data_IF_947369198727
#
_entry.id   IF_947369198727
#
_cell.length_a   1.000
_cell.length_b   1.000
_cell.length_c   1.000
_cell.angle_alpha   90.00
_cell.angle_beta   90.00
_cell.angle_gamma   90.00
#
_symmetry.space_group_name_H-M   'P 1'
#
loop_
_entity.id
_entity.type
_entity.pdbx_description
1 polymer ?
#
# COMPACT_ATOMS: atom_id res chain seq x y z
N UNK A 1 -9.20 4.57 -31.86
CA UNK A 1 -10.46 5.33 -32.18
C UNK A 1 -11.49 4.70 -30.54
N UNK A 2 -11.88 6.00 -29.60
CA UNK A 2 -12.45 5.59 -28.37
C UNK A 2 -13.76 5.03 -28.49
N UNK A 3 -14.53 4.00 -28.20
CA UNK A 3 -15.36 3.40 -28.61
C UNK A 3 -17.00 3.92 -28.12
N UNK A 4 -16.92 4.69 -26.94
CA UNK A 4 -18.49 5.54 -26.26
C UNK A 4 -17.63 6.92 -25.72
N UNK A 5 -18.45 7.68 -26.13
CA UNK A 5 -17.71 9.40 -25.71
C UNK A 5 -18.94 9.83 -25.62
N UNK A 6 -19.02 10.57 -24.10
CA UNK A 6 -20.39 11.77 -23.84
C UNK A 6 -19.82 12.92 -23.41
N UNK A 7 -20.41 13.89 -24.07
CA UNK A 7 -19.75 15.39 -23.73
C UNK A 7 -20.81 16.15 -23.29
N UNK A 8 -21.30 16.77 -22.21
CA UNK A 8 -22.44 17.64 -21.53
C UNK A 8 -21.68 18.90 -21.23
N UNK A 9 -21.54 20.07 -21.86
CA UNK A 9 -20.76 21.19 -21.58
C UNK A 9 -21.66 22.03 -20.53
N UNK A 10 -22.95 22.03 -20.26
CA UNK A 10 -23.34 22.50 -19.42
C UNK A 10 -23.01 21.87 -17.98
N UNK A 11 -22.47 20.52 -18.30
CA UNK A 11 -21.84 19.90 -16.43
C UNK A 11 -20.41 20.05 -16.63
N UNK A 12 -19.82 20.96 -17.65
CA UNK A 12 -18.28 21.09 -18.48
C UNK A 12 -18.13 18.99 -17.87
N UNK A 13 -18.21 18.64 -18.25
CA UNK A 13 -18.15 16.91 -18.09
C UNK A 13 -17.73 16.46 -19.91
N UNK A 14 -17.03 15.48 -19.81
CA UNK A 14 -16.94 14.33 -20.78
C UNK A 14 -16.08 13.18 -20.52
N UNK A 15 -17.01 12.24 -20.54
CA UNK A 15 -16.96 10.92 -20.96
C UNK A 15 -16.56 9.91 -21.56
N UNK A 16 -15.31 9.08 -21.22
CA UNK A 16 -14.99 8.74 -22.54
C UNK A 16 -14.37 6.97 -21.96
N UNK A 17 -15.28 6.04 -22.80
CA UNK A 17 -15.34 4.28 -22.11
C UNK A 17 -15.99 4.62 -20.59
N UNK A 18 -16.71 5.32 -19.83
CA UNK A 18 -16.86 5.20 -18.78
C UNK A 18 -16.67 5.98 -17.74
N UNK A 19 -15.22 6.52 -18.00
CA UNK A 19 -14.46 7.55 -17.48
C UNK A 19 -15.00 9.01 -17.65
N UNK A 20 -15.27 9.61 -16.33
CA UNK A 20 -16.15 10.93 -16.48
C UNK A 20 -14.71 11.60 -15.67
N UNK A 21 -14.18 13.12 -16.90
CA UNK A 21 -13.50 14.09 -16.25
C UNK A 21 -14.17 15.09 -15.88
N UNK A 22 -14.41 15.97 -15.68
CA UNK A 22 -14.92 17.21 -15.02
C UNK A 22 -13.88 18.41 -14.93
N UNK A 23 -13.94 19.46 -16.28
CA UNK A 23 -13.14 20.52 -16.08
C UNK A 23 -13.36 21.23 -17.33
N UNK A 24 -13.11 22.74 -17.18
CA UNK A 24 -13.44 23.96 -18.13
C UNK A 24 -13.18 23.54 -19.30
N UNK A 25 -13.96 23.18 -20.66
CA UNK A 25 -13.51 23.37 -22.02
C UNK A 25 -14.32 24.43 -23.01
N UNK A 26 -13.60 24.50 -23.77
CA UNK A 26 -14.57 25.65 -25.01
C UNK A 26 -15.50 24.74 -25.59
N UNK A 27 -16.76 25.21 -25.71
CA UNK A 27 -17.64 23.98 -26.70
C UNK A 27 -18.33 24.90 -27.06
N UNK A 28 -19.04 24.24 -28.97
CA UNK A 28 -19.72 25.09 -29.53
C UNK A 28 -21.10 25.83 -28.67
N UNK A 29 -21.19 27.03 -28.83
CA UNK A 29 -22.36 27.31 -28.03
C UNK A 29 -23.97 27.09 -28.01
N UNK A 30 -24.14 26.08 -29.30
CA UNK A 30 -25.65 25.59 -29.66
C UNK A 30 -25.24 24.37 -29.06
N UNK A 31 -23.97 23.74 -28.40
CA UNK A 31 -24.20 22.16 -28.18
C UNK A 31 -24.66 22.15 -26.51
N UNK A 32 -25.78 20.89 -26.45
CA UNK A 32 -26.22 20.59 -24.94
C UNK A 32 -25.42 19.35 -24.70
N UNK A 33 -25.25 18.15 -25.85
CA UNK A 33 -24.83 17.23 -25.69
C UNK A 33 -24.17 16.62 -26.93
N UNK A 34 -23.23 16.04 -26.79
CA UNK A 34 -22.61 14.84 -27.58
C UNK A 34 -22.75 13.67 -27.14
N UNK A 35 -23.18 12.58 -28.07
CA UNK A 35 -23.63 11.20 -27.74
C UNK A 35 -22.72 9.95 -28.93
N UNK A 36 -21.46 9.47 -28.23
CA UNK A 36 -20.97 8.64 -29.38
C UNK A 36 -20.91 7.22 -29.00
N UNK A 37 -21.24 6.35 -29.94
CA UNK A 37 -21.00 4.65 -29.07
C UNK A 37 -20.88 3.91 -30.33
N UNK A 38 -19.50 2.94 -30.47
CA UNK A 38 -19.75 2.16 -31.61
C UNK A 38 -19.63 2.12 -33.10
N UNK A 39 -19.44 3.44 -33.46
CA UNK A 39 -19.60 4.04 -34.71
C UNK A 39 -20.52 4.65 -35.41
N UNK A 40 -21.57 5.05 -34.36
CA UNK A 40 -22.40 6.13 -34.57
C UNK A 40 -22.95 7.00 -33.49
N UNK A 41 -23.76 7.98 -33.73
CA UNK A 41 -24.09 9.28 -32.53
C UNK A 41 -24.55 10.00 -32.41
N UNK A 42 -25.06 11.10 -31.82
CA UNK A 42 -25.90 12.31 -32.26
C UNK A 42 -25.58 13.56 -31.48
N UNK A 43 -25.46 14.73 -31.65
CA UNK A 43 -25.24 16.00 -31.32
C UNK A 43 -26.55 16.36 -31.19
N UNK A 44 -27.62 16.96 -29.86
CA UNK A 44 -28.39 17.29 -29.45
C UNK A 44 -28.04 18.82 -28.91
N UNK A 45 -29.06 19.60 -29.67
CA UNK A 45 -28.77 21.49 -29.56
C UNK A 45 -29.49 22.05 -28.75
N UNK A 46 -28.93 23.09 -28.37
CA UNK A 46 -30.03 24.17 -27.25
C UNK A 46 -30.67 25.26 -28.18
N UNK A 47 -30.94 25.38 -29.23
CA UNK A 47 -31.86 26.15 -29.94
C UNK A 47 -32.76 24.99 -30.99
N UNK A 48 -33.44 24.21 -30.19
CA UNK A 48 -34.89 23.41 -30.53
C UNK A 48 -34.65 22.44 -32.14
N UNK A 49 -32.83 22.98 -32.35
CA UNK A 49 -32.86 22.35 -33.50
C UNK A 49 -32.93 20.85 -33.63
N UNK A 50 -33.32 19.83 -34.77
CA UNK A 50 -33.59 19.06 -34.79
C UNK A 50 -32.03 17.97 -34.05
N UNK A 51 -31.91 16.88 -33.90
CA UNK A 51 -30.51 16.18 -33.24
C UNK A 51 -29.99 15.67 -34.56
N UNK A 52 -28.46 16.24 -34.90
CA UNK A 52 -27.88 15.48 -35.66
C UNK A 52 -27.28 14.54 -36.01
N UNK A 53 -27.91 13.37 -36.32
CA UNK A 53 -27.57 12.02 -36.04
C UNK A 53 -26.02 11.75 -36.49
N UNK A 54 -25.08 10.86 -35.99
CA UNK A 54 -23.48 11.17 -36.41
C UNK A 54 -23.25 9.81 -36.99
N UNK A 55 -22.70 9.51 -38.04
CA UNK A 55 -21.71 8.23 -38.43
C UNK A 55 -20.11 8.21 -38.23
N UNK A 56 -19.57 7.24 -39.02
CA UNK A 56 -18.17 6.89 -38.60
C UNK A 56 -17.58 8.34 -39.29
N UNK A 57 -17.81 8.76 -40.65
CA UNK A 57 -16.82 9.98 -41.12
C UNK A 57 -16.99 10.90 -40.80
N UNK A 58 -18.11 11.43 -39.70
CA UNK A 58 -17.72 12.37 -38.68
C UNK A 58 -17.45 12.24 -37.35
N UNK A 59 -16.65 11.66 -37.15
CA UNK A 59 -16.15 11.17 -36.18
C UNK A 59 -14.35 12.38 -35.56
N UNK A 60 -14.07 12.30 -36.95
CA UNK A 60 -13.03 13.22 -36.71
C UNK A 60 -13.05 14.70 -36.63
N UNK A 61 -14.44 15.62 -36.83
CA UNK A 61 -14.58 16.39 -36.92
C UNK A 61 -15.69 16.87 -35.33
N UNK A 62 -16.43 15.70 -35.34
CA UNK A 62 -17.39 15.74 -34.44
C UNK A 62 -17.25 15.54 -33.02
N UNK A 63 -16.45 14.51 -32.93
CA UNK A 63 -15.70 13.38 -31.51
C UNK A 63 -14.35 13.63 -31.34
N UNK A 64 -13.63 13.98 -32.16
CA UNK A 64 -11.97 13.72 -31.98
C UNK A 64 -11.30 14.81 -31.22
N UNK A 65 -11.97 16.22 -32.05
CA UNK A 65 -11.77 17.19 -30.51
C UNK A 65 -12.32 17.29 -29.06
N UNK A 66 -13.27 16.45 -28.69
CA UNK A 66 -13.26 16.24 -27.25
C UNK A 66 -12.63 15.20 -26.60
N UNK A 67 -12.58 14.43 -27.51
CA UNK A 67 -11.32 13.22 -27.05
C UNK A 67 -10.10 13.79 -26.65
N UNK A 68 -9.46 14.74 -27.80
CA UNK A 68 -8.13 15.43 -27.43
C UNK A 68 -8.26 15.60 -26.14
N UNK A 69 -9.41 17.05 -25.75
CA UNK A 69 -9.62 17.32 -24.65
C UNK A 69 -9.44 16.63 -23.37
N UNK A 70 -10.24 15.77 -23.33
CA UNK A 70 -10.23 14.76 -22.52
C UNK A 70 -8.84 13.65 -22.44
N UNK A 71 -8.44 13.40 -23.12
CA UNK A 71 -7.39 12.72 -23.04
C UNK A 71 -5.98 13.45 -22.47
N UNK A 72 -5.66 15.38 -22.85
CA UNK A 72 -5.01 16.11 -22.60
C UNK A 72 -5.14 16.52 -20.83
N UNK A 73 -6.44 16.44 -20.56
CA UNK A 73 -6.97 16.98 -19.22
C UNK A 73 -6.58 15.02 -18.00
N UNK A 74 -6.97 14.57 -18.74
CA UNK A 74 -6.39 13.14 -17.73
C UNK A 74 -4.74 12.60 -18.06
N UNK A 75 -3.83 13.36 -18.99
CA UNK A 75 -2.58 13.30 -18.90
C UNK A 75 -1.94 14.47 -17.99
N UNK A 76 -2.82 15.33 -17.75
CA UNK A 76 -2.44 16.38 -17.01
C UNK A 76 -3.06 15.71 -15.25
N UNK A 77 -3.52 15.62 -15.04
CA UNK A 77 -4.17 14.88 -13.49
C UNK A 77 -3.63 13.59 -13.48
N UNK A 78 -2.92 12.80 -14.18
CA UNK A 78 -1.94 11.53 -13.69
C UNK A 78 -0.94 12.07 -13.91
N UNK A 79 -0.17 13.14 -14.27
CA UNK A 79 1.07 13.81 -14.02
C UNK A 79 0.92 14.41 -12.72
N UNK A 80 -0.16 15.26 -12.28
CA UNK A 80 0.06 15.66 -11.12
C UNK A 80 -0.27 14.59 -10.51
N UNK A 81 -1.06 13.62 -10.24
CA UNK A 81 -0.59 12.02 -9.49
C UNK A 81 0.57 11.60 -9.13
N UNK A 82 1.36 11.67 -10.27
CA UNK A 82 2.41 10.97 -10.32
C UNK A 82 3.40 11.80 -9.38
N UNK A 83 3.37 12.83 -9.49
CA UNK A 83 4.06 14.00 -8.97
C UNK A 83 4.36 14.05 -7.52
N UNK A 84 2.34 13.97 -6.90
CA UNK A 84 2.59 13.26 -5.78
C UNK A 84 2.67 12.25 -4.93
N UNK A 85 2.35 11.21 -5.74
CA UNK A 85 3.00 10.02 -5.41
C UNK A 85 4.53 9.72 -5.18
N UNK A 86 5.35 10.29 -6.34
CA UNK A 86 6.84 10.69 -6.26
C UNK A 86 7.07 11.23 -5.02
N UNK A 87 6.89 12.47 -4.09
CA UNK A 87 6.63 13.01 -3.39
C UNK A 87 6.23 12.24 -2.07
N UNK A 88 5.35 11.50 -1.77
CA UNK A 88 4.67 10.42 -0.65
C UNK A 88 6.39 9.55 -0.76
N UNK A 89 6.36 9.03 -1.69
CA UNK A 89 7.69 7.76 -1.75
C UNK A 89 8.82 8.18 -1.34
N UNK A 90 9.16 9.57 -1.68
CA UNK A 90 10.18 9.90 -1.70
C UNK A 90 10.26 10.18 0.46
N UNK A 91 9.30 10.47 0.58
CA UNK A 91 9.42 11.13 2.16
C UNK A 91 9.55 9.72 2.87
N UNK A 92 8.43 8.71 2.83
CA UNK A 92 8.06 7.44 3.05
C UNK A 92 9.66 6.61 2.97
N UNK A 93 10.17 6.85 2.28
CA UNK A 93 11.72 6.25 1.57
C UNK A 93 13.23 7.40 2.34
N UNK A 94 12.66 8.59 3.05
CA UNK A 94 14.12 9.10 3.19
C UNK A 94 14.99 8.40 4.45
N UNK A 95 16.27 8.76 4.56
CA UNK A 95 16.76 8.13 5.67
C UNK A 95 16.00 8.09 6.81
N UNK A 96 15.77 9.79 7.15
CA UNK A 96 14.95 9.45 8.20
C UNK A 96 13.69 8.59 8.72
N UNK A 97 13.18 8.23 7.80
CA UNK A 97 11.58 7.83 7.60
C UNK A 97 12.04 6.07 7.96
N UNK A 98 13.24 5.76 7.03
CA UNK A 98 13.64 4.35 7.25
C UNK A 98 14.16 3.99 8.54
N UNK A 99 15.57 5.25 9.16
CA UNK A 99 15.95 4.99 10.60
C UNK A 99 14.95 5.01 11.16
N UNK A 100 14.26 5.29 11.54
CA UNK A 100 12.50 4.90 12.56
C UNK A 100 12.22 3.91 12.36
N UNK A 101 12.17 3.49 11.33
CA UNK A 101 11.32 2.06 10.88
C UNK A 101 12.35 0.83 11.63
N UNK A 102 13.47 0.91 11.58
CA UNK A 102 14.68 -0.11 12.01
C UNK A 102 14.55 0.39 13.71
N UNK A 103 14.56 1.64 14.00
CA UNK A 103 14.84 1.87 15.65
C UNK A 103 13.41 1.53 16.32
N UNK A 104 12.53 1.63 15.75
CA UNK A 104 11.14 0.61 16.05
C UNK A 104 11.32 -0.67 16.04
N UNK A 105 11.96 -1.49 15.04
CA UNK A 105 11.81 -3.28 15.31
C UNK A 105 12.92 -2.95 16.09
N UNK A 106 14.44 -2.52 16.26
CA UNK A 106 15.12 -2.74 17.16
C UNK A 106 14.56 -2.79 18.69
N UNK A 107 13.63 -1.85 19.34
CA UNK A 107 13.26 -1.29 20.54
C UNK A 107 12.17 -2.57 20.78
N UNK A 108 11.56 -2.98 19.60
CA UNK A 108 10.21 -4.65 19.99
C UNK A 108 11.21 -5.55 20.38
N UNK A 109 11.96 -5.82 19.64
CA UNK A 109 13.06 -7.16 19.71
C UNK A 109 13.99 -6.76 20.95
N UNK A 110 14.05 -5.58 21.70
CA UNK A 110 14.73 -5.57 23.15
C UNK A 110 14.05 -5.61 23.90
N UNK A 111 12.44 -5.00 23.79
CA UNK A 111 11.43 -5.31 24.69
C UNK A 111 10.59 -6.44 24.99
N UNK A 112 10.89 -7.56 23.34
CA UNK A 112 10.80 -9.11 23.32
C UNK A 112 11.87 -9.56 23.99
N UNK A 113 13.11 -9.42 24.76
CA UNK A 113 14.00 -9.92 25.02
C UNK A 113 14.38 -9.67 26.46
N UNK A 114 13.66 -8.40 27.26
CA UNK A 114 14.22 -8.04 27.94
C UNK A 114 13.95 -9.13 29.45
N UNK A 115 13.07 -9.92 29.57
CA UNK A 115 12.98 -10.69 30.82
C UNK A 115 14.78 -11.67 31.00
N UNK A 116 15.13 -11.78 30.02
CA UNK A 116 16.35 -12.79 29.97
C UNK A 116 17.72 -11.86 30.31
N UNK A 117 17.25 -10.34 30.45
CA UNK A 117 18.64 -9.70 31.00
C UNK A 117 18.39 -9.26 32.54
N UNK A 118 17.08 -9.93 33.56
CA UNK A 118 17.16 -9.93 34.26
C UNK A 118 18.42 -10.38 35.27
N UNK A 119 18.77 -10.21 36.26
CA UNK A 119 19.69 -10.66 37.16
C UNK A 119 18.82 -12.19 37.69
N UNK A 120 17.63 -12.65 38.27
CA UNK A 120 17.29 -13.07 38.45
C UNK A 120 16.67 -14.74 37.26
N UNK A 121 16.79 -14.16 36.21
CA UNK A 121 15.92 -15.06 34.76
C UNK A 121 16.61 -16.32 35.15
N UNK A 122 16.04 -17.61 35.16
CA UNK A 122 16.67 -18.69 35.00
C UNK A 122 17.36 -18.87 33.92
N UNK A 123 18.70 -19.28 34.00
CA UNK A 123 19.20 -19.30 32.60
C UNK A 123 20.19 -20.92 32.95
N UNK A 124 19.91 -21.89 31.90
CA UNK A 124 20.46 -23.41 31.84
C UNK A 124 21.75 -23.03 31.98
N UNK A 125 22.74 -22.29 31.64
CA UNK A 125 24.22 -21.90 32.06
C UNK A 125 24.32 -20.37 31.83
N UNK A 126 25.50 -20.30 32.12
CA UNK A 126 26.17 -19.20 31.79
C UNK A 126 26.41 -18.26 30.65
N UNK A 127 26.99 -19.61 29.98
CA UNK A 127 26.94 -19.20 27.96
C UNK A 127 25.23 -18.78 27.67
N UNK A 128 24.57 -19.34 28.02
CA UNK A 128 22.95 -18.95 27.62
C UNK A 128 22.76 -17.46 28.28
N UNK A 129 23.01 -16.99 29.74
CA UNK A 129 22.98 -15.83 29.76
C UNK A 129 23.68 -14.78 29.04
N UNK A 130 24.79 -15.19 28.96
CA UNK A 130 26.00 -14.67 27.76
C UNK A 130 25.66 -13.79 26.78
N UNK A 131 24.35 -14.69 25.82
CA UNK A 131 24.29 -14.93 24.34
C UNK A 131 23.15 -13.93 23.98
N UNK A 132 22.13 -13.89 25.55
CA UNK A 132 21.44 -12.89 25.80
C UNK A 132 21.55 -11.71 25.89
N UNK A 133 22.60 -11.83 26.48
CA UNK A 133 23.15 -10.16 26.95
C UNK A 133 23.99 -9.62 24.85
N UNK A 134 24.71 -10.81 24.82
CA UNK A 134 25.57 -10.50 23.35
C UNK A 134 24.47 -10.02 22.31
N UNK A 135 23.32 -10.96 21.99
CA UNK A 135 22.29 -10.24 21.34
C UNK A 135 21.26 -9.43 21.17
N UNK A 136 21.72 -8.77 22.09
CA UNK A 136 20.76 -7.48 23.00
C UNK A 136 21.76 -6.20 22.70
N UNK A 137 23.07 -6.22 23.09
CA UNK A 137 24.02 -5.61 22.67
C UNK A 137 24.20 -5.36 21.14
N UNK A 138 24.18 -6.58 20.50
CA UNK A 138 24.00 -6.41 18.80
C UNK A 138 22.60 -5.86 18.56
N UNK A 139 21.96 -5.88 18.69
CA UNK A 139 20.30 -5.45 18.94
C UNK A 139 20.97 -3.61 18.58
N UNK A 140 21.31 -3.58 19.78
CA UNK A 140 21.74 -1.95 20.03
C UNK A 140 22.48 -1.24 18.90
N UNK A 141 23.82 -2.27 18.68
CA UNK A 141 24.67 -1.43 17.55
C UNK A 141 24.10 -1.87 16.26
N UNK A 142 22.76 -2.23 15.69
CA UNK A 142 22.14 -2.08 14.13
C UNK A 142 22.33 -0.82 13.96
N UNK A 143 22.12 0.30 14.47
CA UNK A 143 21.80 1.83 14.17
C UNK A 143 23.48 1.84 13.36
N UNK A 144 24.68 1.62 13.97
CA UNK A 144 26.04 1.99 13.98
C UNK A 144 26.58 0.98 12.51
N UNK A 145 26.07 -0.30 11.83
CA UNK A 145 26.50 -0.47 10.82
C UNK A 145 26.25 0.12 9.71
N UNK A 146 27.78 -0.35 8.77
CA UNK A 146 28.01 -0.05 7.66
C UNK A 146 26.32 -0.11 6.65
N UNK A 147 26.02 0.92 5.91
CA UNK A 147 24.88 0.68 5.36
C UNK A 147 23.19 1.35 6.17
N UNK A 148 23.48 1.95 6.91
CA UNK A 148 22.25 1.76 8.05
C UNK A 148 21.99 3.45 7.02
N UNK A 149 20.62 3.52 6.88
CA UNK A 149 18.84 3.01 6.76
C UNK A 149 18.53 2.05 6.13
N UNK A 150 19.27 1.40 5.58
CA UNK A 150 19.16 0.40 4.53
C UNK A 150 17.81 0.68 3.17
N UNK A 151 16.74 -0.35 2.72
CA UNK A 151 15.72 -0.59 2.78
C UNK A 151 14.56 0.02 3.94
N UNK A 152 15.29 -0.31 5.17
CA UNK A 152 14.06 -0.11 6.26
C UNK A 152 14.35 -0.94 6.84
N UNK A 153 13.56 -1.67 7.89
CA UNK A 153 13.44 -2.71 8.93
C UNK A 153 13.16 -4.11 8.11
N UNK A 154 12.67 -4.23 7.15
CA UNK A 154 12.15 -4.76 6.30
C UNK A 154 13.07 -5.11 4.85
N UNK A 155 14.33 -4.60 5.27
CA UNK A 155 15.30 -4.42 4.28
C UNK A 155 16.33 -6.13 3.92
N UNK A 156 16.23 -6.92 3.43
CA UNK A 156 17.34 -8.12 3.72
C UNK A 156 18.53 -7.61 4.14
N UNK A 157 19.02 -7.08 3.70
CA UNK A 157 20.25 -6.00 3.91
C UNK A 157 20.62 -5.95 5.80
N UNK A 158 19.02 -5.74 6.20
CA UNK A 158 19.38 -5.44 7.53
C UNK A 158 19.90 -6.69 8.38
N UNK A 159 21.10 -7.16 8.89
CA UNK A 159 21.43 -8.37 9.48
C UNK A 159 21.32 -7.83 10.78
N UNK A 160 19.68 -8.79 11.04
CA UNK A 160 19.36 -8.48 12.17
C UNK A 160 20.18 -9.92 13.05
N UNK A 161 20.63 -9.62 14.78
CA UNK A 161 21.43 -10.68 15.18
C UNK A 161 20.22 -11.88 15.10
N UNK A 162 21.00 -13.22 15.50
CA UNK A 162 19.67 -14.42 15.67
C UNK A 162 19.76 -14.39 16.98
N UNK A 163 17.98 -14.45 17.29
CA UNK A 163 17.52 -14.68 18.57
C UNK A 163 18.18 -16.27 19.65
N UNK A 164 18.96 -15.90 20.55
CA UNK A 164 19.10 -17.10 21.28
C UNK A 164 17.86 -18.17 21.35
N UNK A 165 18.28 -19.87 21.76
CA UNK A 165 17.39 -20.57 21.80
C UNK A 165 16.80 -20.57 23.40
N UNK A 166 15.48 -19.96 23.22
CA UNK A 166 14.64 -19.55 24.13
C UNK A 166 14.65 -20.68 25.32
N UNK A 167 14.55 -21.11 26.54
CA UNK A 167 14.51 -22.21 27.47
C UNK A 167 13.25 -22.13 27.95
N UNK A 168 12.68 -23.20 27.29
CA UNK A 168 11.02 -23.60 28.19
C UNK A 168 11.03 -23.37 29.62
N UNK A 169 10.80 -22.47 30.04
CA UNK A 169 10.68 -22.59 32.05
C UNK A 169 9.67 -23.59 32.28
N UNK A 170 8.95 -24.60 31.52
CA UNK A 170 8.36 -25.25 32.01
C UNK A 170 8.51 -27.27 31.19
N UNK A 171 9.48 -27.35 32.01
CA UNK A 171 9.33 -28.95 32.23
C UNK A 171 9.44 -29.26 33.53
N UNK A 172 6.85 -29.66 33.17
CA UNK A 172 6.61 -30.38 34.25
C UNK A 172 6.39 -32.17 34.44
N UNK A 173 7.66 -32.67 33.92
CA UNK A 173 8.09 -33.87 33.87
C UNK A 173 8.88 -34.07 35.15
N UNK A 174 8.61 -33.57 36.55
CA UNK A 174 9.01 -34.79 37.44
C UNK A 174 7.66 -35.34 38.26
N UNK A 175 7.41 -36.24 38.24
CA UNK A 175 6.50 -37.17 39.31
C UNK A 175 5.10 -36.75 39.74
N UNK A 176 4.51 -37.19 38.51
CA UNK A 176 3.11 -37.91 38.98
C UNK A 176 3.40 -39.12 39.02
N UNK A 177 3.28 -39.61 40.51
CA UNK A 177 3.25 -41.06 41.11
C UNK A 177 1.62 -41.54 40.87
N UNK A 178 1.44 -41.76 39.64
CA UNK A 178 0.10 -42.62 39.48
C UNK A 178 -0.20 -43.83 40.92
N UNK A 179 -0.71 -42.99 41.35
CA UNK A 179 -1.80 -43.99 42.59
C UNK A 179 -2.49 -44.62 41.33
N UNK A 180 -2.43 -45.78 41.55
CA UNK A 180 -3.06 -46.85 41.20
C UNK A 180 -4.63 -46.88 41.44
N UNK A 181 -5.81 -47.45 41.14
CA UNK A 181 -7.04 -47.32 40.83
C UNK A 181 -7.35 -48.21 41.84
N UNK A 182 -8.55 -47.60 42.56
CA UNK A 182 -9.18 -48.69 43.78
C UNK A 182 -10.02 -49.13 42.81
N UNK A 183 -9.91 -50.69 42.70
CA UNK A 183 -10.84 -51.39 42.21
C UNK A 183 -11.71 -51.84 43.41
N UNK A 184 -13.27 -51.65 42.84
CA UNK A 184 -14.58 -51.98 42.89
C UNK A 184 -14.79 -53.18 43.29
N UNK A 185 -14.96 -53.37 44.95
CA UNK A 185 -15.37 -54.10 45.70
C UNK A 185 -17.14 -54.84 45.10
N UNK A 186 -17.15 -55.79 44.73
CA UNK A 186 -18.24 -56.70 44.64
C UNK A 186 -18.48 -57.75 45.12
N UNK A 187 -19.11 -58.62 45.49
CA UNK A 187 -20.90 -57.89 45.47
C UNK A 187 -22.01 -57.27 46.35
#
# INVERSE_FOLDING_TARGET
MKTCITVVPSDSCIIVNGMVLSFTFDAPKKLHALQWCNGSGHIEYTDDQPNMLLSADDYEKEVLPFVILWETEKARLNAEAAEAEAVRLAEYNSPEARGIRIRFERDRRLTASDRYALPDYPHADETARQAWLDYRQALRNVPEHEGFPWGGANDPAVLWPAEPVRQSTFDHKKGFRLMPPRLPLCP
#
